data_IF_472469487169
#
_entry.id   IF_472469487169
#
_cell.length_a   1.000
_cell.length_b   1.000
_cell.length_c   1.000
_cell.angle_alpha   90.00
_cell.angle_beta   90.00
_cell.angle_gamma   90.00
#
_symmetry.space_group_name_H-M   'P 1'
#
loop_
_entity.id
_entity.type
_entity.pdbx_description
1 polymer ?
#
# COMPACT_ATOMS: atom_id res chain seq x y z
N UNK A 1 1.58 -17.18 12.24
CA UNK A 1 0.02 -17.03 12.26
C UNK A 1 -0.32 -15.30 12.19
N UNK A 2 0.73 -14.29 12.30
CA UNK A 2 0.01 -12.71 12.46
C UNK A 2 0.25 -12.34 10.26
N UNK A 3 1.28 -13.35 9.65
CA UNK A 3 0.85 -12.72 8.41
C UNK A 3 0.32 -13.17 7.70
N UNK A 4 -0.74 -14.31 7.83
CA UNK A 4 -1.49 -14.81 6.72
C UNK A 4 -2.61 -14.51 6.37
N UNK A 5 -3.10 -13.99 8.08
CA UNK A 5 -4.36 -13.60 8.51
C UNK A 5 -4.20 -11.75 6.88
N UNK A 6 -3.60 -11.03 7.10
CA UNK A 6 -2.97 -9.98 6.16
C UNK A 6 -2.77 -9.89 4.46
N UNK A 7 -2.30 -11.22 4.63
CA UNK A 7 -2.34 -11.41 2.83
C UNK A 7 -4.12 -12.12 2.33
N UNK A 8 -4.54 -12.59 3.47
CA UNK A 8 -6.02 -12.98 2.66
C UNK A 8 -7.22 -11.66 2.61
N UNK A 9 -7.23 -10.76 3.45
CA UNK A 9 -8.21 -9.41 3.38
C UNK A 9 -7.11 -8.53 2.41
N UNK A 10 -6.34 -8.48 2.34
CA UNK A 10 -5.55 -7.48 0.86
C UNK A 10 -6.15 -8.44 -0.35
N UNK A 11 -6.30 -9.59 -0.74
CA UNK A 11 -6.97 -10.45 -1.37
C UNK A 11 -8.53 -10.25 -1.82
N UNK A 12 -8.95 -9.93 -0.57
CA UNK A 12 -11.05 -9.76 -0.89
C UNK A 12 -10.73 -8.19 -1.47
N UNK A 13 -10.05 -7.56 -0.91
CA UNK A 13 -10.37 -6.20 -1.81
C UNK A 13 -10.09 -5.75 -2.68
N UNK A 14 -8.83 -6.45 -3.05
CA UNK A 14 -7.96 -6.08 -4.45
C UNK A 14 -9.48 -6.57 -5.47
N UNK A 15 -9.40 -7.62 -5.08
CA UNK A 15 -10.46 -8.57 -6.52
C UNK A 15 -11.42 -8.35 -6.65
N UNK A 16 -12.42 -7.38 -6.11
CA UNK A 16 -13.29 -6.70 -5.93
C UNK A 16 -13.35 -5.28 -6.91
N UNK A 17 -12.34 -4.61 -6.77
CA UNK A 17 -11.90 -3.39 -7.30
C UNK A 17 -11.38 -3.58 -8.49
N UNK A 18 -10.85 -5.16 -8.87
CA UNK A 18 -9.99 -5.09 -9.66
C UNK A 18 -11.14 -5.59 -11.05
N UNK A 19 -12.63 -6.14 -10.34
CA UNK A 19 -13.78 -6.67 -11.34
C UNK A 19 -14.36 -4.93 -11.56
N UNK A 20 -14.08 -3.93 -11.16
CA UNK A 20 -15.11 -2.76 -11.27
C UNK A 20 -14.66 -1.88 -12.32
N UNK A 21 -12.65 -1.69 -11.98
CA UNK A 21 -12.42 -0.84 -13.29
C UNK A 21 -11.95 -1.64 -14.45
N UNK A 22 -11.91 -2.74 -14.53
CA UNK A 22 -12.08 -3.67 -15.71
C UNK A 22 -12.92 -3.34 -16.74
N UNK A 23 -14.16 -3.03 -16.41
CA UNK A 23 -14.79 -2.48 -17.40
C UNK A 23 -14.90 -1.26 -17.70
N UNK A 24 -14.41 -0.24 -17.38
CA UNK A 24 -14.33 1.09 -18.02
C UNK A 24 -12.35 0.98 -18.30
N UNK A 25 -11.63 0.13 -18.34
CA UNK A 25 -10.58 0.29 -19.11
C UNK A 25 -10.32 0.90 -20.51
N UNK A 26 -10.07 2.27 -20.43
CA UNK A 26 -9.54 2.65 -21.88
C UNK A 26 -7.81 3.01 -21.41
N UNK A 27 -7.07 1.82 -22.23
CA UNK A 27 -5.59 1.59 -22.73
C UNK A 27 -4.78 3.33 -23.18
N UNK A 28 -5.38 4.14 -23.38
CA UNK A 28 -4.90 5.61 -23.65
C UNK A 28 -5.22 6.43 -22.52
N UNK A 29 -5.65 5.80 -21.33
CA UNK A 29 -5.77 7.35 -19.90
C UNK A 29 -4.36 6.68 -19.08
N UNK A 30 -3.69 7.68 -18.72
CA UNK A 30 -2.33 7.45 -17.62
C UNK A 30 -3.23 6.99 -16.73
N UNK A 31 -3.39 5.84 -15.92
CA UNK A 31 -3.77 5.13 -14.25
C UNK A 31 -2.85 6.35 -13.67
N UNK A 32 -4.05 7.01 -12.69
CA UNK A 32 -3.42 8.01 -11.52
C UNK A 32 -3.79 6.80 -10.09
N UNK A 33 -2.02 6.30 -9.53
CA UNK A 33 -2.42 5.72 -7.83
C UNK A 33 -3.12 6.61 -7.25
N UNK A 34 -4.14 6.19 -6.64
CA UNK A 34 -4.10 6.48 -5.32
C UNK A 34 -4.55 5.60 -4.42
N UNK A 35 -5.12 4.81 -4.84
CA UNK A 35 -5.29 3.14 -3.95
C UNK A 35 -4.46 2.41 -4.26
N UNK A 36 -3.78 0.96 -3.29
CA UNK A 36 -3.09 0.34 -2.94
C UNK A 36 -3.56 -0.79 -4.20
N UNK A 37 -4.57 -0.94 -4.97
CA UNK A 37 -4.64 -1.49 -6.13
C UNK A 37 -4.78 -1.14 -7.20
N UNK A 38 -4.79 0.38 -7.53
CA UNK A 38 -4.53 1.14 -8.38
C UNK A 38 -2.79 0.44 -8.44
N UNK A 39 -2.28 0.33 -8.22
CA UNK A 39 -0.49 -0.10 -8.04
C UNK A 39 -0.67 -1.27 -9.37
N UNK A 40 -1.17 -2.29 -8.58
CA UNK A 40 -1.29 -3.29 -9.64
C UNK A 40 -1.95 -3.27 -10.56
N UNK A 41 -2.67 -2.97 -11.13
CA UNK A 41 -3.89 -2.29 -12.12
C UNK A 41 -3.09 -1.98 -13.21
N UNK A 42 -1.97 -0.78 -12.78
CA UNK A 42 -1.28 0.13 -13.49
C UNK A 42 0.12 -0.77 -13.96
N UNK A 43 0.50 -1.68 -13.06
CA UNK A 43 1.58 -2.72 -13.28
C UNK A 43 1.51 -3.62 -14.71
N UNK A 44 -0.07 -3.82 -14.88
CA UNK A 44 -0.51 -4.56 -16.26
C UNK A 44 -0.35 -3.93 -17.53
N UNK A 45 0.24 -2.53 -17.62
CA UNK A 45 0.16 -1.80 -18.71
C UNK A 45 1.47 -0.65 -18.81
N UNK A 46 2.50 -0.59 -17.49
CA UNK A 46 2.70 0.75 -17.54
C UNK A 46 3.84 0.48 -15.84
N UNK A 47 4.93 0.85 -15.84
CA UNK A 47 5.86 0.74 -14.62
C UNK A 47 5.75 1.63 -13.58
N UNK A 48 5.38 1.25 -12.41
CA UNK A 48 4.95 2.23 -11.36
C UNK A 48 6.42 3.02 -11.10
N UNK A 49 6.20 3.77 -10.27
CA UNK A 49 6.69 5.04 -9.51
C UNK A 49 6.99 4.58 -7.82
N UNK A 50 8.57 4.70 -7.58
CA UNK A 50 8.36 4.24 -5.92
C UNK A 50 7.28 5.81 -5.61
N UNK A 51 6.86 7.14 -5.89
CA UNK A 51 6.26 7.84 -5.47
C UNK A 51 4.70 7.07 -5.13
N UNK A 52 4.39 6.24 -6.43
CA UNK A 52 2.98 5.89 -6.23
C UNK A 52 2.88 5.08 -5.40
N UNK A 53 3.87 4.15 -5.40
CA UNK A 53 3.91 3.21 -4.38
C UNK A 53 3.94 3.27 -2.92
N UNK A 54 4.45 4.40 -2.77
CA UNK A 54 4.60 4.71 -1.22
C UNK A 54 2.48 5.86 -0.99
N UNK A 55 2.40 5.86 -2.44
CA UNK A 55 0.81 6.96 -1.89
C UNK A 55 0.15 6.07 -1.85
N UNK A 56 0.05 3.80 -2.71
CA UNK A 56 -1.06 3.53 -2.35
C UNK A 56 -0.77 2.80 -1.22
N UNK A 57 0.68 2.62 -0.60
CA UNK A 57 1.32 2.34 0.60
C UNK A 57 0.55 3.15 1.76
N UNK A 58 1.02 4.33 1.43
CA UNK A 58 0.25 4.85 2.15
C UNK A 58 -1.27 4.98 2.74
N UNK A 59 -2.09 5.11 1.68
CA UNK A 59 -3.75 5.12 2.12
C UNK A 59 -3.94 3.21 2.76
N UNK A 60 -3.17 2.52 1.93
CA UNK A 60 -3.52 1.32 2.66
C UNK A 60 -3.67 0.89 4.41
N UNK A 61 -2.16 1.61 4.18
CA UNK A 61 -1.74 1.27 5.84
C UNK A 61 -2.63 2.84 7.02
N UNK A 62 -3.35 3.61 6.19
CA UNK A 62 -4.04 4.54 6.75
C UNK A 62 -5.54 3.63 6.83
N UNK A 63 -5.78 3.31 5.77
CA UNK A 63 -6.96 1.93 6.18
C UNK A 63 -7.03 1.26 7.21
N UNK A 64 -5.82 0.23 7.25
CA UNK A 64 -5.38 -0.37 8.41
C UNK A 64 -5.30 -0.14 9.75
N UNK A 65 -4.88 1.27 9.70
CA UNK A 65 -5.62 1.88 11.33
C UNK A 65 -6.68 2.25 11.64
N UNK A 66 -7.50 2.46 10.52
CA UNK A 66 -8.96 2.44 10.96
C UNK A 66 -9.65 1.44 11.37
N UNK A 67 -9.43 0.19 11.23
CA UNK A 67 -9.52 -1.03 11.28
C UNK A 67 -9.79 -1.37 12.70
N UNK A 68 -10.48 -1.14 13.55
CA UNK A 68 -10.91 -1.00 14.61
C UNK A 68 -10.27 -2.80 15.95
N UNK A 69 -10.96 -3.59 15.21
CA UNK A 69 -10.88 -4.95 15.17
C UNK A 69 -9.48 -5.72 14.91
N UNK A 70 -8.53 -4.98 14.02
CA UNK A 70 -7.46 -5.05 13.24
C UNK A 70 -6.76 -4.84 14.36
N UNK A 71 -6.67 -3.45 15.08
CA UNK A 71 -5.70 -2.66 15.58
C UNK A 71 -5.92 -3.02 17.39
N UNK A 72 -6.76 -4.02 17.33
CA UNK A 72 -6.83 -4.45 18.83
C UNK A 72 -5.91 -5.96 18.75
N UNK A 73 -5.95 -6.71 17.38
CA UNK A 73 -5.52 -7.71 17.89
C UNK A 73 -3.99 -7.84 17.93
N UNK A 74 -3.85 -6.60 17.24
CA UNK A 74 -2.17 -6.54 17.31
C UNK A 74 -1.65 -5.80 18.21
N UNK A 75 -2.37 -5.39 19.55
CA UNK A 75 -2.06 -4.98 20.26
C UNK A 75 -2.35 -3.41 20.62
N UNK A 76 -2.75 -2.56 19.59
CA UNK A 76 -2.68 -1.22 19.41
C UNK A 76 -3.96 -0.56 19.47
N UNK A 77 -3.98 0.54 19.39
CA UNK A 77 -5.11 1.81 19.69
C UNK A 77 -5.39 2.69 17.96
N UNK A 78 -6.55 2.47 17.14
CA UNK A 78 -6.68 3.29 16.33
C UNK A 78 -5.82 4.65 16.38
N UNK A 79 -6.73 5.30 17.35
CA UNK A 79 -5.63 6.19 17.54
C UNK A 79 -4.16 6.23 17.63
N UNK A 80 -3.51 5.32 18.31
CA UNK A 80 -1.72 5.18 18.34
C UNK A 80 -1.59 4.87 16.64
N UNK A 81 -2.21 3.98 16.27
CA UNK A 81 -1.93 4.02 14.88
C UNK A 81 -1.63 5.16 14.07
N UNK A 82 -2.53 5.63 14.27
CA UNK A 82 -3.02 6.82 12.99
C UNK A 82 -1.78 8.17 13.66
N UNK A 83 -1.43 8.15 15.26
CA UNK A 83 -0.22 8.96 16.07
C UNK A 83 0.91 8.54 14.54
N UNK A 84 1.27 7.14 14.73
CA UNK A 84 2.31 6.95 15.19
C UNK A 84 2.70 7.17 12.96
N UNK A 85 1.72 6.42 12.28
CA UNK A 85 1.35 6.72 11.12
C UNK A 85 1.77 8.07 10.87
N UNK A 86 1.39 9.40 11.29
CA UNK A 86 1.52 11.08 10.71
C UNK A 86 2.81 11.47 11.62
N UNK A 87 3.55 10.39 12.47
CA UNK A 87 4.89 11.28 12.80
C UNK A 87 6.19 10.75 11.89
N UNK A 88 5.95 9.15 11.54
CA UNK A 88 6.53 8.66 10.59
C UNK A 88 6.62 8.62 8.93
N UNK A 89 5.52 8.86 8.06
CA UNK A 89 5.03 9.00 6.99
C UNK A 89 6.64 9.33 6.48
N UNK A 90 6.57 10.68 6.53
CA UNK A 90 7.30 11.46 5.74
C UNK A 90 8.77 10.88 6.00
N UNK A 91 9.74 10.91 7.12
CA UNK A 91 11.05 10.08 6.92
C UNK A 91 10.79 8.76 6.40
N UNK A 92 10.15 7.80 6.43
CA UNK A 92 9.96 6.46 5.96
C UNK A 92 9.66 6.66 4.59
N UNK A 93 9.37 7.76 3.98
CA UNK A 93 9.02 7.55 2.68
C UNK A 93 10.43 8.69 1.63
N UNK A 94 11.03 9.02 2.47
CA UNK A 94 12.30 9.31 2.00
C UNK A 94 13.56 8.53 2.30
N UNK A 95 13.35 7.93 3.94
CA UNK A 95 14.07 6.62 3.84
C UNK A 95 14.04 5.95 2.44
N UNK A 96 12.24 5.11 2.13
CA UNK A 96 12.17 4.17 0.81
C UNK A 96 12.61 5.09 -0.47
N UNK A 97 12.74 6.27 -0.85
CA UNK A 97 13.01 7.04 -2.20
C UNK A 97 14.72 7.00 -2.20
N UNK A 98 15.29 7.37 -0.93
CA UNK A 98 16.88 7.08 -1.19
C UNK A 98 17.42 6.06 -1.86
N UNK A 99 17.28 5.07 -1.11
CA UNK A 99 17.56 3.47 -0.82
C UNK A 99 17.08 2.55 -2.14
N UNK A 100 16.17 3.00 -3.30
CA UNK A 100 15.78 2.25 -3.54
C UNK A 100 15.74 2.84 -5.22
N UNK A 101 15.25 2.02 -6.32
CA UNK A 101 14.93 2.19 -7.23
C UNK A 101 13.50 3.25 -7.27
N UNK A 102 13.76 3.81 -8.60
CA UNK A 102 12.83 4.67 -8.78
C UNK A 102 11.49 4.27 -9.61
N UNK A 103 12.18 3.41 -10.21
CA UNK A 103 10.80 2.56 -11.09
C UNK A 103 10.53 1.27 -10.98
N UNK A 104 9.28 0.58 -11.25
CA UNK A 104 8.97 -0.40 -11.08
C UNK A 104 7.94 -1.31 -11.68
N UNK A 105 8.48 -2.39 -12.19
CA UNK A 105 7.92 -3.60 -12.98
C UNK A 105 7.25 -4.57 -12.32
N UNK A 106 7.92 -5.10 -11.13
CA UNK A 106 7.49 -6.71 -10.54
C UNK A 106 6.70 -6.80 -9.40
N UNK A 107 5.70 -7.18 -9.58
CA UNK A 107 4.91 -7.38 -8.67
C UNK A 107 4.81 -7.53 -7.41
N UNK A 108 6.12 -8.51 -7.37
CA UNK A 108 6.83 -9.35 -5.86
C UNK A 108 7.77 -7.88 -5.38
N UNK A 109 8.52 -7.48 -6.03
CA UNK A 109 9.63 -5.79 -5.44
C UNK A 109 8.34 -5.17 -4.97
N UNK A 110 7.26 -4.19 -5.51
CA UNK A 110 6.35 -3.83 -5.68
C UNK A 110 5.87 -4.17 -4.21
N UNK A 111 5.35 -5.51 -3.92
CA UNK A 111 4.71 -5.86 -2.62
C UNK A 111 5.98 -5.65 -1.06
N UNK A 112 7.16 -5.99 -1.62
CA UNK A 112 8.30 -6.21 -0.42
C UNK A 112 8.57 -4.46 0.05
N UNK A 113 8.76 -3.96 -1.20
CA UNK A 113 9.18 -2.51 -0.70
C UNK A 113 7.61 -1.49 0.05
N UNK A 114 6.14 -2.30 -0.23
CA UNK A 114 5.33 -1.46 0.35
C UNK A 114 5.27 -2.34 1.81
N UNK A 115 5.58 -3.17 1.98
CA UNK A 115 5.76 -3.84 3.51
C UNK A 115 6.91 -3.20 4.26
N UNK A 116 8.15 -3.12 3.65
CA UNK A 116 9.14 -2.42 4.22
C UNK A 116 8.90 -0.96 4.33
N UNK A 117 8.15 -0.32 4.03
CA UNK A 117 7.65 1.13 4.01
C UNK A 117 6.12 0.93 5.16
N UNK A 118 5.57 0.36 4.97
CA UNK A 118 4.75 -0.02 6.40
C UNK A 118 4.97 -0.49 7.52
N UNK A 119 6.51 -1.30 7.48
CA UNK A 119 7.25 -1.61 8.69
C UNK A 119 8.03 -0.24 9.02
N UNK A 120 8.14 0.28 8.46
CA UNK A 120 9.00 1.45 8.92
C UNK A 120 7.99 2.30 10.33
N UNK A 121 6.89 2.36 9.01
CA UNK A 121 5.72 3.50 9.66
C UNK A 121 5.30 2.99 11.50
N UNK A 122 5.59 0.99 11.34
CA UNK A 122 4.71 1.08 12.71
C UNK A 122 5.93 0.48 13.78
N UNK A 123 7.46 0.93 13.43
CA UNK A 123 8.30 0.22 14.22
C UNK A 123 8.95 1.69 14.78
N UNK A 124 8.89 2.65 14.01
CA UNK A 124 9.03 3.88 14.37
C UNK A 124 9.11 4.60 15.86
#
# INVERSE_FOLDING_TARGET
MKYTTMAAVALLIAGSYLSAKATLFDPAQSITVETYSDIFFKLESSPVSINEIITGASQFADSLCDESIYQEVIGESVNSCKQKFKQSQAQCAEFIIKNNEPMYTDKVAITQLSEKFINCMTNS
#
